data_IF_456632332598
#
_entry.id   IF_456632332598
#
_cell.length_a   1.000
_cell.length_b   1.000
_cell.length_c   1.000
_cell.angle_alpha   90.00
_cell.angle_beta   90.00
_cell.angle_gamma   90.00
#
_symmetry.space_group_name_H-M   'P 1'
#
loop_
_entity.id
_entity.type
_entity.pdbx_description
1 polymer ?
#
# COMPACT_ATOMS: atom_id res chain seq x y z
N UNK A 1 23.28 30.57 -31.63
CA UNK A 1 22.46 29.54 -31.86
C UNK A 1 22.65 27.70 -31.34
N UNK A 2 23.88 27.34 -31.29
CA UNK A 2 24.08 25.94 -30.78
C UNK A 2 23.80 25.74 -29.42
N UNK A 3 24.08 26.88 -28.72
CA UNK A 3 23.80 27.00 -27.28
C UNK A 3 22.24 27.03 -27.27
N UNK A 4 21.40 27.93 -27.49
CA UNK A 4 19.99 27.64 -27.36
C UNK A 4 18.76 26.43 -28.35
N UNK A 5 19.78 26.10 -29.06
CA UNK A 5 19.53 24.60 -29.73
C UNK A 5 19.54 23.62 -28.59
N UNK A 6 20.74 23.58 -27.68
CA UNK A 6 21.15 22.53 -26.69
C UNK A 6 20.05 22.96 -25.48
N UNK A 7 19.66 23.99 -25.34
CA UNK A 7 18.94 24.50 -23.96
C UNK A 7 17.30 24.23 -24.32
N UNK A 8 17.15 24.30 -25.73
CA UNK A 8 15.75 24.12 -25.63
C UNK A 8 15.62 22.72 -25.60
N UNK A 9 16.65 21.47 -26.14
CA UNK A 9 16.62 20.26 -26.41
C UNK A 9 16.68 19.53 -24.97
N UNK A 10 17.13 20.13 -23.57
CA UNK A 10 17.58 19.82 -22.32
C UNK A 10 16.19 20.13 -21.98
N UNK A 11 15.06 21.41 -22.19
CA UNK A 11 13.68 21.73 -21.87
C UNK A 11 12.99 20.57 -22.53
N UNK A 12 12.99 20.42 -23.72
CA UNK A 12 12.06 19.31 -23.99
C UNK A 12 11.90 17.79 -23.64
N UNK A 13 13.68 17.02 -23.22
CA UNK A 13 14.00 16.07 -22.53
C UNK A 13 13.39 16.25 -21.21
N UNK A 14 13.23 17.32 -20.54
CA UNK A 14 12.93 17.12 -18.73
C UNK A 14 11.13 17.11 -18.68
N UNK A 15 10.27 17.18 -20.15
CA UNK A 15 8.90 17.52 -19.81
C UNK A 15 8.62 15.62 -20.31
N UNK A 16 9.67 14.66 -20.50
CA UNK A 16 9.30 13.38 -20.70
C UNK A 16 10.05 12.40 -19.39
N UNK A 17 10.34 12.54 -18.37
CA UNK A 17 10.99 12.25 -17.00
C UNK A 17 9.47 12.13 -16.64
N UNK A 18 8.47 11.45 -16.73
CA UNK A 18 7.59 10.62 -15.29
C UNK A 18 7.88 9.35 -14.83
N UNK A 19 8.73 9.72 -13.75
CA UNK A 19 9.51 8.24 -13.03
C UNK A 19 8.57 7.62 -12.03
N UNK A 20 7.40 8.33 -11.48
CA UNK A 20 6.15 7.78 -11.13
C UNK A 20 5.00 7.10 -11.78
N UNK A 21 4.61 6.12 -11.98
CA UNK A 21 3.88 5.26 -11.61
C UNK A 21 2.89 5.88 -10.64
N UNK A 22 1.31 6.33 -11.51
CA UNK A 22 0.48 6.89 -10.58
C UNK A 22 0.37 6.47 -9.09
N UNK A 23 -0.10 6.88 -7.48
CA UNK A 23 -0.09 6.78 -6.50
C UNK A 23 -1.86 6.01 -6.97
N UNK A 24 -2.03 4.65 -6.35
CA UNK A 24 -2.83 4.29 -6.06
C UNK A 24 -3.45 5.06 -4.83
N UNK A 25 -4.66 5.62 -4.65
CA UNK A 25 -5.34 6.01 -3.69
C UNK A 25 -6.53 4.90 -3.30
N UNK A 26 -6.21 4.36 -1.81
CA UNK A 26 -6.96 3.42 -1.43
C UNK A 26 -8.17 4.24 -0.39
N UNK A 27 -9.40 3.25 -0.13
CA UNK A 27 -10.59 4.13 0.33
C UNK A 27 -10.18 4.02 2.08
N UNK A 28 -10.34 4.86 2.80
CA UNK A 28 -10.79 4.39 4.21
C UNK A 28 -10.74 3.05 4.87
N UNK A 29 -10.12 2.67 5.82
CA UNK A 29 -10.26 0.91 5.91
C UNK A 29 -11.71 1.29 6.89
N UNK A 30 -11.94 -0.34 7.39
CA UNK A 30 -13.62 -0.55 7.80
C UNK A 30 -13.34 -1.48 8.82
N UNK A 31 -13.42 -1.23 10.26
CA UNK A 31 -12.69 -1.68 11.56
C UNK A 31 -13.51 -2.35 12.37
N UNK A 32 -15.03 -1.76 11.68
CA UNK A 32 -15.93 -3.17 12.11
C UNK A 32 -16.62 -4.49 11.09
N UNK A 33 -15.56 -4.59 10.57
CA UNK A 33 -15.79 -5.66 8.73
C UNK A 33 -15.57 -6.57 9.46
N UNK A 34 -15.40 -8.02 9.08
CA UNK A 34 -14.78 -8.98 9.38
C UNK A 34 -15.82 -10.12 10.65
N UNK A 35 -15.06 -11.52 11.08
CA UNK A 35 -15.39 -11.98 11.89
C UNK A 35 -14.61 -11.94 12.99
N UNK A 36 -15.39 -12.36 14.50
CA UNK A 36 -14.48 -12.38 15.62
C UNK A 36 -13.56 -12.64 15.61
N UNK A 37 -12.33 -12.26 16.02
CA UNK A 37 -10.79 -13.12 16.31
C UNK A 37 -10.93 -14.56 16.33
N UNK A 38 -11.63 -15.09 17.77
CA UNK A 38 -12.04 -16.49 17.53
C UNK A 38 -12.78 -17.28 16.46
N UNK A 39 -13.25 -16.83 15.77
CA UNK A 39 -13.87 -17.31 14.21
C UNK A 39 -12.91 -17.44 13.19
N UNK A 40 -12.25 -16.14 13.47
CA UNK A 40 -10.82 -16.13 12.42
C UNK A 40 -9.67 -16.92 12.93
N UNK A 41 -9.35 -17.46 13.87
CA UNK A 41 -8.49 -18.34 14.38
C UNK A 41 -9.07 -19.79 14.18
N UNK A 42 -9.93 -19.94 14.29
CA UNK A 42 -10.76 -21.48 13.54
C UNK A 42 -10.95 -21.57 12.49
N UNK A 43 -11.00 -20.66 11.61
CA UNK A 43 -11.00 -20.75 10.25
C UNK A 43 -9.34 -20.68 9.95
N UNK A 44 -8.24 -19.93 9.99
CA UNK A 44 -7.06 -19.78 9.34
C UNK A 44 -6.41 -21.41 9.43
N UNK A 45 -6.56 -21.00 7.82
CA UNK A 45 -5.60 -22.04 7.24
C UNK A 45 -4.78 -21.77 6.50
N UNK A 46 -3.80 -22.51 5.62
CA UNK A 46 -2.79 -21.59 4.40
C UNK A 46 -3.62 -22.14 3.42
N UNK A 47 -4.07 -21.26 2.29
CA UNK A 47 -4.41 -21.47 0.99
C UNK A 47 -3.20 -21.63 -0.13
N UNK A 48 -3.38 -22.18 -1.37
CA UNK A 48 -1.75 -22.46 -2.15
C UNK A 48 -3.02 -22.35 -3.73
N UNK A 49 -4.22 -22.10 -3.40
CA UNK A 49 -4.63 -22.15 -5.26
C UNK A 49 -5.59 -20.79 -4.77
N UNK A 50 -5.93 -19.98 -5.99
CA UNK A 50 -6.18 -18.78 -6.22
C UNK A 50 -7.40 -18.35 -7.03
N UNK A 51 -8.66 -17.73 -7.26
CA UNK A 51 -9.31 -17.75 -8.14
C UNK A 51 -8.45 -16.20 -9.13
N UNK A 52 -8.77 -16.22 -10.49
CA UNK A 52 -8.48 -14.91 -11.23
C UNK A 52 -9.17 -13.43 -10.39
N UNK A 53 -10.25 -13.41 -10.06
CA UNK A 53 -11.08 -11.99 -9.56
C UNK A 53 -9.56 -11.18 -8.64
N UNK A 54 -9.27 -10.02 -9.32
CA UNK A 54 -8.76 -9.12 -8.28
C UNK A 54 -9.46 -8.60 -7.20
N UNK A 55 -8.80 -8.59 -5.75
CA UNK A 55 -9.24 -7.55 -4.73
C UNK A 55 -9.75 -6.21 -4.98
N UNK A 56 -10.79 -6.18 -4.78
CA UNK A 56 -11.39 -4.69 -4.48
C UNK A 56 -10.34 -3.81 -3.88
N UNK A 57 -10.76 -2.34 -3.96
CA UNK A 57 -9.57 -1.09 -3.35
C UNK A 57 -10.00 -1.43 -1.62
N UNK A 58 -11.65 -1.54 -1.61
CA UNK A 58 -11.29 -1.71 -0.16
C UNK A 58 -10.88 -2.96 0.25
N UNK A 59 -11.16 -4.16 -0.17
CA UNK A 59 -10.38 -5.16 0.36
C UNK A 59 -8.73 -5.46 0.62
N UNK A 60 -8.37 -4.72 -0.62
CA UNK A 60 -7.21 -4.35 -0.42
C UNK A 60 -6.53 -3.04 0.99
N UNK A 61 -7.46 -2.47 0.90
CA UNK A 61 -7.16 -1.15 2.24
C UNK A 61 -7.23 -1.83 3.52
N UNK A 62 -8.38 -2.81 3.41
CA UNK A 62 -8.86 -3.38 4.99
C UNK A 62 -7.42 -4.07 5.32
N UNK A 63 -6.77 -5.04 4.17
CA UNK A 63 -5.79 -6.06 4.19
C UNK A 63 -4.49 -5.30 4.58
N UNK A 64 -4.30 -4.24 4.20
CA UNK A 64 -3.05 -3.06 4.18
C UNK A 64 -3.18 -2.60 5.93
N UNK A 65 -4.43 -2.20 6.37
CA UNK A 65 -5.02 -1.82 7.41
C UNK A 65 -4.82 -2.60 8.46
N UNK A 66 -5.48 -3.78 8.00
CA UNK A 66 -5.23 -5.08 9.71
C UNK A 66 -3.23 -5.61 9.53
N UNK A 67 -2.92 -5.54 8.14
CA UNK A 67 -1.20 -5.85 8.25
C UNK A 67 -0.28 -4.67 9.23
N UNK A 68 -0.24 -3.14 8.78
CA UNK A 68 0.52 -1.91 9.19
C UNK A 68 -0.24 -1.03 9.22
N UNK A 69 -1.48 -1.14 9.56
CA UNK A 69 -2.55 0.41 9.40
C UNK A 69 -1.80 1.25 10.65
N UNK A 70 -2.43 2.25 10.24
CA UNK A 70 -2.43 3.31 11.91
C UNK A 70 -3.19 3.24 12.80
N UNK A 71 -3.49 2.66 14.02
CA UNK A 71 -4.84 2.69 14.69
C UNK A 71 -4.86 3.64 15.73
N UNK A 72 -3.75 4.54 16.10
CA UNK A 72 -3.83 5.52 17.18
C UNK A 72 -2.99 6.68 16.30
N UNK A 73 -3.72 7.61 15.90
CA UNK A 73 -3.33 8.38 14.58
C UNK A 73 -2.80 9.45 15.53
N UNK A 74 -2.74 9.69 16.69
CA UNK A 74 -2.16 10.91 17.95
C UNK A 74 -0.44 10.25 18.24
N UNK A 75 -0.36 9.37 18.55
CA UNK A 75 0.91 8.47 19.01
C UNK A 75 1.67 7.66 17.84
N UNK A 76 0.34 7.65 16.03
CA UNK A 76 1.55 7.28 15.09
C UNK A 76 1.89 5.59 15.08
N UNK A 77 1.01 5.04 15.87
CA UNK A 77 1.55 3.79 16.37
C UNK A 77 0.59 2.36 15.47
N UNK A 78 1.30 1.27 14.91
CA UNK A 78 0.44 0.64 14.23
C UNK A 78 -0.22 -0.65 15.11
N UNK A 79 -1.48 -1.57 13.80
CA UNK A 79 -2.05 -2.72 14.41
C UNK A 79 -1.03 -3.91 14.36
N UNK A 80 0.14 -3.63 14.56
CA UNK A 80 1.56 -4.42 14.83
C UNK A 80 2.10 -3.87 16.30
N UNK A 81 2.76 -4.36 16.60
CA UNK A 81 3.76 -4.17 17.91
C UNK A 81 4.83 -4.22 17.25
N UNK A 82 6.25 -3.31 17.39
CA UNK A 82 7.06 -3.55 16.99
C UNK A 82 8.36 -3.29 19.05
N UNK A 83 9.40 -3.72 18.31
CA UNK A 83 10.49 -3.66 19.25
C UNK A 83 10.97 -2.18 19.44
N UNK A 84 10.19 -1.43 20.74
CA UNK A 84 10.56 0.15 20.75
C UNK A 84 9.61 1.06 19.96
N UNK A 85 8.82 0.29 19.57
CA UNK A 85 7.82 1.30 18.03
C UNK A 85 9.02 1.41 17.60
N UNK A 86 9.98 0.77 17.13
CA UNK A 86 10.96 0.91 15.77
C UNK A 86 10.54 1.04 14.39
N UNK A 87 8.94 0.09 13.91
CA UNK A 87 7.91 0.00 13.02
C UNK A 87 9.37 -0.48 11.99
N UNK A 88 9.68 -1.38 12.03
CA UNK A 88 11.40 -1.60 11.13
C UNK A 88 10.47 -2.41 9.95
N UNK A 89 9.21 -3.10 9.79
CA UNK A 89 8.37 -3.92 8.90
C UNK A 89 7.75 -2.49 8.34
N UNK A 90 8.50 -2.83 6.41
CA UNK A 90 7.70 -2.20 5.42
C UNK A 90 7.07 -3.09 4.90
N UNK A 91 5.53 -3.21 4.18
CA UNK A 91 4.71 -4.07 3.15
C UNK A 91 4.85 -3.56 2.03
N UNK A 92 4.94 -3.98 0.86
CA UNK A 92 5.42 -3.90 0.00
C UNK A 92 4.08 -5.17 -1.16
N UNK A 93 3.47 -4.31 -2.16
CA UNK A 93 2.46 -4.65 -2.55
C UNK A 93 2.95 -5.45 -3.99
N UNK A 94 2.57 -6.44 -4.33
CA UNK A 94 2.92 -6.57 -6.16
C UNK A 94 1.87 -6.70 -6.28
N UNK A 95 1.56 -6.44 -7.25
CA UNK A 95 -0.02 -6.07 -8.11
C UNK A 95 0.34 -6.54 -9.43
N UNK A 96 -0.63 -7.65 -9.66
CA UNK A 96 -0.56 -8.20 -11.53
C UNK A 96 -1.41 -7.16 -12.06
#
# INVERSE_FOLDING_TARGET
MRTILLSVLILCLSITVRAQTATIRLNPPTADRGLSVMKAFALRASATSWDTTSLSLQDLSDLLWAAAGINRPESGKRTYPSAMNSQDIDVYVLLR
#
